data_IF_163853030987
#
_entry.id   IF_163853030987
#
_cell.length_a   1.000
_cell.length_b   1.000
_cell.length_c   1.000
_cell.angle_alpha   90.00
_cell.angle_beta   90.00
_cell.angle_gamma   90.00
#
_symmetry.space_group_name_H-M   'P 1'
#
loop_
_entity.id
_entity.type
_entity.pdbx_description
1 polymer ?
#
# COMPACT_ATOMS: atom_id res chain seq x y z
N UNK A 1 -14.99 -10.51 -18.67
CA UNK A 1 -14.91 -11.00 -17.29
C UNK A 1 -16.01 -10.71 -16.49
N UNK A 2 -16.30 -11.69 -15.28
CA UNK A 2 -16.61 -11.10 -14.04
C UNK A 2 -15.80 -10.61 -13.44
N UNK A 3 -16.54 -9.17 -12.60
CA UNK A 3 -16.27 -8.41 -12.11
C UNK A 3 -15.34 -8.94 -10.65
N UNK A 4 -16.23 -9.78 -10.09
CA UNK A 4 -15.25 -11.01 -9.47
C UNK A 4 -14.02 -11.45 -9.69
N UNK A 5 -13.61 -12.26 -10.94
CA UNK A 5 -12.86 -12.55 -11.40
C UNK A 5 -11.60 -11.37 -11.40
N UNK A 6 -11.68 -10.29 -11.65
CA UNK A 6 -10.90 -9.42 -11.85
C UNK A 6 -10.13 -9.41 -10.81
N UNK A 7 -10.92 -8.26 -9.07
CA UNK A 7 -10.71 -8.18 -8.15
C UNK A 7 -9.87 -9.42 -7.57
N UNK A 8 -10.46 -10.79 -8.00
CA UNK A 8 -9.67 -11.74 -7.02
C UNK A 8 -8.07 -12.03 -8.14
N UNK A 9 -8.12 -11.49 -9.33
CA UNK A 9 -6.68 -11.31 -10.04
C UNK A 9 -5.98 -10.15 -9.53
N UNK A 10 -6.00 -9.10 -9.02
CA UNK A 10 -5.58 -7.98 -8.28
C UNK A 10 -5.67 -8.35 -7.18
N UNK A 11 -5.79 -9.44 -6.30
CA UNK A 11 -5.75 -9.06 -4.95
C UNK A 11 -3.97 -9.73 -4.45
N UNK A 12 -3.54 -10.57 -5.04
CA UNK A 12 -1.93 -10.67 -5.42
C UNK A 12 -1.27 -9.21 -5.35
N UNK A 13 -1.40 -8.52 -6.37
CA UNK A 13 -0.33 -7.12 -6.76
C UNK A 13 -1.03 -6.09 -6.03
N UNK A 14 -2.29 -5.86 -5.39
CA UNK A 14 -2.58 -5.41 -4.30
C UNK A 14 -1.87 -5.75 -2.81
N UNK A 15 -1.37 -7.24 -2.35
CA UNK A 15 -0.57 -7.45 -1.49
C UNK A 15 0.58 -6.89 -1.63
N UNK A 16 1.45 -7.19 -3.08
CA UNK A 16 2.62 -6.24 -3.11
C UNK A 16 2.29 -5.02 -2.97
N UNK A 17 1.81 -3.79 -3.25
CA UNK A 17 1.30 -2.57 -3.45
C UNK A 17 1.52 -1.99 -1.57
N UNK A 18 0.68 -3.24 -0.91
CA UNK A 18 0.74 -2.57 0.46
C UNK A 18 1.77 -3.08 1.30
N UNK A 19 2.86 -3.63 0.93
CA UNK A 19 3.63 -4.33 1.40
C UNK A 19 4.78 -3.19 0.72
N UNK A 20 4.89 -2.66 -0.38
CA UNK A 20 6.05 -1.69 -0.77
C UNK A 20 5.15 -0.08 -0.22
N UNK A 21 3.84 -0.13 0.18
CA UNK A 21 3.57 1.17 0.90
C UNK A 21 3.86 0.73 2.56
N UNK A 22 4.02 -0.22 3.04
CA UNK A 22 5.18 -0.26 3.84
C UNK A 22 6.34 -0.01 4.32
N UNK A 23 6.68 -0.37 3.25
CA UNK A 23 8.40 0.13 3.41
C UNK A 23 8.73 1.45 3.14
N UNK A 24 7.51 1.69 2.22
CA UNK A 24 8.20 3.46 2.46
C UNK A 24 7.49 4.36 3.54
N UNK A 25 7.03 3.70 4.61
CA UNK A 25 6.01 4.46 5.51
C UNK A 25 7.14 4.77 6.92
N UNK A 26 7.08 5.55 7.45
CA UNK A 26 7.56 6.47 8.49
C UNK A 26 7.06 6.69 9.70
N UNK A 27 7.46 6.80 10.97
CA UNK A 27 6.76 7.33 12.11
C UNK A 27 7.85 8.00 12.75
N UNK A 28 7.28 9.27 13.69
CA UNK A 28 7.66 10.27 14.03
C UNK A 28 7.17 9.90 15.30
N UNK A 29 8.54 10.15 16.39
CA UNK A 29 8.35 9.54 17.65
C UNK A 29 8.59 10.97 18.50
N UNK A 30 7.75 11.34 18.70
CA UNK A 30 8.12 13.16 19.64
C UNK A 30 8.49 12.96 21.21
N UNK A 31 8.32 11.82 21.72
CA UNK A 31 8.78 11.09 23.21
C UNK A 31 9.78 9.95 23.00
N UNK A 32 10.97 9.49 24.10
CA UNK A 32 11.41 8.46 23.75
C UNK A 32 10.04 6.90 24.41
N UNK A 33 9.26 7.52 25.52
CA UNK A 33 7.63 6.30 25.06
C UNK A 33 6.99 5.90 24.11
N UNK A 34 7.37 6.85 22.78
CA UNK A 34 6.78 6.51 21.37
C UNK A 34 7.18 5.52 20.70
N UNK A 35 8.59 5.57 21.05
CA UNK A 35 9.54 4.22 20.06
C UNK A 35 8.88 2.76 20.56
N UNK A 36 8.26 2.52 22.07
CA UNK A 36 8.14 1.08 22.27
C UNK A 36 7.19 0.99 21.55
N UNK A 37 6.20 1.63 20.52
CA UNK A 37 5.09 1.10 20.07
C UNK A 37 4.71 1.83 18.81
N UNK A 38 6.27 1.63 17.74
CA UNK A 38 6.45 2.19 16.15
C UNK A 38 5.49 1.82 15.80
N UNK A 39 4.42 2.52 15.03
CA UNK A 39 2.93 1.43 14.16
C UNK A 39 3.48 1.73 12.92
N UNK A 40 3.55 1.12 11.64
CA UNK A 40 3.97 1.18 10.53
C UNK A 40 2.32 0.43 9.63
N UNK A 41 2.26 0.78 8.59
CA UNK A 41 1.69 0.56 7.50
C UNK A 41 0.63 1.40 6.94
N UNK A 42 0.29 0.80 5.86
CA UNK A 42 -1.57 2.01 5.32
C UNK A 42 -1.72 1.12 4.26
N UNK A 43 -2.96 1.55 4.43
CA UNK A 43 -3.89 2.54 4.90
C UNK A 43 -4.22 2.32 6.63
N UNK A 44 -4.41 1.11 7.43
CA UNK A 44 -4.03 0.94 8.40
C UNK A 44 -2.73 1.00 9.16
N UNK A 45 -2.50 1.39 10.32
CA UNK A 45 -0.96 0.50 10.78
C UNK A 45 -1.48 -1.28 11.20
N UNK A 46 -0.42 -1.93 10.40
CA UNK A 46 -0.44 -3.07 10.07
C UNK A 46 0.54 -3.83 11.28
N UNK A 47 1.58 -2.89 11.02
CA UNK A 47 2.95 -3.50 11.81
C UNK A 47 3.14 -2.86 12.85
N UNK A 48 3.60 -2.86 14.17
CA UNK A 48 4.57 -2.55 15.40
C UNK A 48 5.27 -3.10 15.66
N UNK A 49 6.69 -1.98 15.71
CA UNK A 49 8.13 -1.95 16.17
C UNK A 49 8.18 -1.86 17.40
N UNK A 50 9.44 -2.78 18.52
CA UNK A 50 9.89 -1.85 19.51
C UNK A 50 10.92 -1.24 19.19
N UNK A 51 11.13 -0.24 18.86
CA UNK A 51 12.58 0.79 18.68
C UNK A 51 12.73 1.46 20.28
N UNK A 52 12.54 1.06 21.65
CA UNK A 52 13.01 1.85 22.72
C UNK A 52 14.51 1.62 22.90
N UNK A 53 15.22 0.43 22.28
CA UNK A 53 16.22 0.16 22.46
C UNK A 53 17.45 0.72 21.43
N UNK A 54 16.58 1.41 20.79
CA UNK A 54 17.36 2.27 19.57
C UNK A 54 17.20 4.09 19.75
N UNK A 55 17.17 4.19 21.05
CA UNK A 55 16.52 5.41 21.23
C UNK A 55 17.39 6.71 20.67
N UNK A 56 17.00 7.76 19.86
CA UNK A 56 17.64 8.60 19.23
C UNK A 56 17.78 10.08 20.93
N UNK A 57 19.07 10.37 20.16
CA UNK A 57 19.08 11.62 21.24
C UNK A 57 18.62 12.52 21.42
N UNK A 58 18.12 13.11 20.33
CA UNK A 58 16.55 14.29 20.37
C UNK A 58 15.71 13.98 19.68
N UNK A 59 14.24 14.37 20.02
CA UNK A 59 12.87 14.67 19.63
C UNK A 59 12.78 16.05 19.03
N UNK A 60 11.52 16.09 18.14
CA UNK A 60 11.21 15.03 17.36
C UNK A 60 12.42 13.91 16.64
N UNK A 61 11.94 12.84 16.24
CA UNK A 61 12.69 12.09 15.17
C UNK A 61 11.88 11.26 14.73
N UNK A 62 11.80 11.38 12.99
CA UNK A 62 11.71 10.37 12.37
C UNK A 62 12.01 8.94 12.02
N UNK A 63 11.77 8.04 12.01
CA UNK A 63 12.06 6.77 11.65
C UNK A 63 11.41 6.37 10.14
N UNK A 64 12.29 5.25 9.66
CA UNK A 64 12.21 4.60 8.16
C UNK A 64 11.28 3.26 8.88
N UNK A 65 10.59 2.62 8.20
CA UNK A 65 10.37 0.91 8.29
C UNK A 65 11.76 0.25 7.67
N UNK A 66 11.95 -0.47 8.76
CA UNK A 66 13.22 -1.67 8.84
C UNK A 66 12.56 -3.18 8.96
N UNK A 67 12.71 -3.75 7.87
CA UNK A 67 12.54 -5.58 8.11
C UNK A 67 13.76 -5.87 9.69
N UNK A 68 14.66 -5.51 9.50
CA UNK A 68 15.88 -5.92 10.17
C UNK A 68 17.03 -5.36 10.25
N UNK A 69 17.28 -4.14 11.42
CA UNK A 69 18.60 -3.37 11.49
C UNK A 69 19.72 -4.58 11.15
N UNK A 70 19.66 -5.29 12.02
CA UNK A 70 21.07 -6.29 12.16
C UNK A 70 20.79 -7.77 12.15
N UNK A 71 21.11 -8.66 12.39
CA UNK A 71 21.27 -9.93 12.00
C UNK A 71 21.05 -10.70 13.85
N UNK A 72 22.20 -9.52 14.57
CA UNK A 72 22.56 -9.96 15.92
C UNK A 72 21.57 -9.33 16.82
N UNK A 73 20.80 -8.44 16.50
CA UNK A 73 20.03 -7.72 17.39
C UNK A 73 18.74 -7.48 16.23
N UNK A 74 17.42 -8.31 16.41
CA UNK A 74 16.44 -8.50 15.68
C UNK A 74 15.33 -7.73 16.57
N UNK A 75 14.54 -6.85 15.27
CA UNK A 75 13.72 -4.95 16.02
C UNK A 75 12.54 -6.49 16.50
N UNK A 76 11.93 -6.42 17.43
CA UNK A 76 10.67 -7.07 17.87
C UNK A 76 9.87 -6.48 17.09
N UNK A 77 8.79 -7.16 16.74
CA UNK A 77 7.78 -7.09 15.57
C UNK A 77 6.70 -7.72 15.65
N UNK A 78 5.73 -7.01 15.56
CA UNK A 78 4.43 -7.98 15.89
C UNK A 78 3.17 -6.94 14.73
N UNK A 79 2.94 -8.32 13.95
CA UNK A 79 1.49 -7.87 12.83
C UNK A 79 0.37 -8.28 13.25
N UNK A 80 -0.44 -7.17 12.68
CA UNK A 80 -2.06 -7.42 12.66
C UNK A 80 -2.19 -8.12 11.37
N UNK A 81 -2.95 -9.43 10.93
CA UNK A 81 -3.06 -9.98 10.08
C UNK A 81 -4.78 -9.17 10.04
N UNK A 82 -5.17 -9.19 10.91
CA UNK A 82 -6.46 -8.40 10.25
C UNK A 82 -6.27 -7.19 9.44
N UNK A 83 -5.87 -5.83 10.22
CA UNK A 83 -5.25 -4.67 9.30
C UNK A 83 -4.42 -5.12 7.99
N UNK A 84 -3.64 -6.17 7.49
CA UNK A 84 -3.53 -6.42 7.25
C UNK A 84 -4.30 -6.83 5.55
N UNK A 85 -5.14 -8.11 5.92
CA UNK A 85 -6.56 -8.03 5.23
C UNK A 85 -7.21 -7.08 4.47
N UNK A 86 -7.58 -6.15 5.57
CA UNK A 86 -8.23 -5.47 5.21
C UNK A 86 -7.54 -4.28 4.24
N UNK A 87 -6.18 -3.66 4.73
CA UNK A 87 -4.99 -3.05 3.96
C UNK A 87 -5.13 -3.52 2.36
N UNK A 88 -5.18 -5.01 2.44
CA UNK A 88 -5.20 -5.53 0.16
C UNK A 88 -6.22 -5.72 0.28
N UNK A 89 -7.35 -5.58 1.16
CA UNK A 89 -9.06 -5.62 0.16
C UNK A 89 -9.17 -4.17 -0.40
N UNK A 90 -9.02 -3.01 0.68
CA UNK A 90 -9.08 -2.08 0.03
C UNK A 90 -8.39 -1.83 -1.27
N UNK A 91 -7.44 -1.59 -1.01
CA UNK A 91 -6.20 -1.49 -2.02
C UNK A 91 -6.50 -2.24 -3.54
N UNK A 92 -7.05 -3.32 -3.15
CA UNK A 92 -7.99 -4.50 -4.46
C UNK A 92 -8.81 -3.66 -4.89
N UNK A 93 -10.13 -3.22 -3.98
CA UNK A 93 -10.83 -2.58 -4.56
C UNK A 93 -10.85 -1.53 -5.21
N UNK A 94 -9.43 -0.49 -5.11
CA UNK A 94 -9.40 0.93 -5.35
C UNK A 94 -8.62 0.58 -6.93
N UNK A 95 -8.01 -0.37 -6.91
CA UNK A 95 -7.13 -0.66 -8.51
C UNK A 95 -8.53 -1.08 -9.20
N UNK A 96 -9.47 -2.17 -8.65
CA UNK A 96 -10.36 -2.85 -9.97
C UNK A 96 -11.42 -1.47 -10.41
N UNK A 97 -11.10 -0.76 -8.86
CA UNK A 97 -12.48 0.50 -9.52
C UNK A 97 -11.57 0.91 -10.83
N UNK A 98 -10.32 1.54 -10.51
CA UNK A 98 -9.50 2.62 -11.44
C UNK A 98 -9.65 1.79 -13.26
N UNK A 99 -9.71 0.18 -12.93
CA UNK A 99 -9.24 -0.41 -14.00
C UNK A 99 -10.34 -0.69 -14.79
N UNK A 100 -11.92 -0.76 -14.35
CA UNK A 100 -12.53 0.10 -14.31
C UNK A 100 -12.69 1.01 -15.30
N UNK A 101 -13.04 2.26 -14.75
CA UNK A 101 -12.41 3.56 -15.04
C UNK A 101 -11.82 3.80 -16.73
N UNK A 102 -10.73 3.24 -16.41
CA UNK A 102 -9.88 3.31 -17.52
C UNK A 102 -10.84 2.53 -18.68
N UNK A 103 -11.15 1.32 -18.24
CA UNK A 103 -11.55 0.33 -19.39
C UNK A 103 -13.23 1.25 -20.11
N UNK A 104 -13.58 1.76 -19.52
CA UNK A 104 -15.12 3.11 -19.59
C UNK A 104 -14.63 3.94 -20.27
N UNK A 105 -13.38 4.81 -20.09
CA UNK A 105 -12.68 5.99 -21.00
C UNK A 105 -12.27 5.46 -21.77
N UNK A 106 -11.96 3.98 -21.98
CA UNK A 106 -11.37 4.02 -23.68
C UNK A 106 -12.18 3.91 -24.21
N UNK A 107 -13.16 3.01 -23.68
CA UNK A 107 -14.67 2.38 -24.85
C UNK A 107 -14.93 3.79 -25.03
N UNK A 108 -15.44 5.06 -24.00
CA UNK A 108 -16.16 6.28 -24.79
C UNK A 108 -15.30 6.75 -26.10
N UNK A 109 -14.08 6.93 -25.74
CA UNK A 109 -13.31 6.96 -26.82
C UNK A 109 -13.01 6.59 -28.07
N UNK A 110 -13.12 5.05 -28.28
CA UNK A 110 -13.24 4.74 -29.33
C UNK A 110 -14.87 4.98 -30.26
N UNK A 111 -15.51 5.24 -29.10
CA UNK A 111 -17.11 5.08 -29.77
C UNK A 111 -17.11 7.14 -30.37
N UNK A 112 -16.72 7.89 -30.32
CA UNK A 112 -16.40 9.32 -30.66
C UNK A 112 -15.58 9.58 -31.69
N UNK A 113 -14.97 8.38 -31.91
CA UNK A 113 -13.98 8.48 -33.24
C UNK A 113 -14.97 8.21 -34.71
N UNK A 114 -14.81 9.33 -35.28
CA UNK A 114 -15.88 10.03 -36.84
C UNK A 114 -15.08 8.81 -37.49
N UNK A 115 -16.40 8.26 -38.21
CA UNK A 115 -15.57 7.23 -39.47
C UNK A 115 -15.36 7.64 -40.44
N UNK A 116 -14.46 7.05 -40.70
CA UNK A 116 -13.59 7.36 -42.03
C UNK A 116 -13.71 7.62 -43.46
N UNK A 117 -13.95 9.02 -43.52
CA UNK A 117 -14.33 9.27 -45.21
C UNK A 117 -14.32 8.31 -45.97
N UNK A 118 -14.89 7.88 -46.94
CA UNK A 118 -14.85 6.75 -48.35
C UNK A 118 -14.15 8.04 -48.86
N UNK A 119 -13.04 7.45 -49.63
CA UNK A 119 -12.36 8.27 -50.48
C UNK A 119 -12.94 7.92 -51.52
N UNK A 120 -13.58 8.54 -52.46
CA UNK A 120 -14.29 8.11 -54.08
C UNK A 120 -12.79 7.98 -55.01
N UNK A 121 -12.16 7.09 -55.04
CA UNK A 121 -12.14 6.81 -56.73
C UNK A 121 -12.71 6.80 -57.48
#
# INVERSE_FOLDING_TARGET
>A
MRPVTIFACLVPLAGVVVFYLLAASKFVATSPGDLAHARFGWPADWVEQDLSRYAPRTFPFTIDFNWTRSWDAPIATTVSWGHLAMNVLLVATVLTAILFGIVAAVRSARRGRPAPVPTSD
#
